data_IF_676287786128
#
_entry.id   IF_676287786128
#
_cell.length_a   1.000
_cell.length_b   1.000
_cell.length_c   1.000
_cell.angle_alpha   90.00
_cell.angle_beta   90.00
_cell.angle_gamma   90.00
#
_symmetry.space_group_name_H-M   'P 1'
#
loop_
_entity.id
_entity.type
_entity.pdbx_description
1 polymer ?
#
# COMPACT_ATOMS: atom_id res chain seq x y z
N UNK A 1 -1.30 2.53 -17.75
CA UNK A 1 -2.65 2.76 -18.34
C UNK A 1 -3.42 1.34 -18.21
N UNK A 2 -3.43 0.68 -19.43
CA UNK A 2 -4.15 -0.95 -19.39
C UNK A 2 -3.75 -1.83 -18.45
N UNK A 3 -2.61 -1.58 -17.78
CA UNK A 3 -1.76 -2.29 -17.08
C UNK A 3 -2.41 -2.33 -15.43
N UNK A 4 -2.44 -1.14 -15.35
CA UNK A 4 -2.70 -1.03 -13.53
C UNK A 4 -4.40 -1.93 -13.63
N UNK A 5 -5.51 -1.44 -14.24
CA UNK A 5 -6.70 -2.21 -14.42
C UNK A 5 -6.56 -3.87 -14.74
N UNK A 6 -5.66 -3.86 -15.90
CA UNK A 6 -5.55 -5.00 -16.13
C UNK A 6 -4.72 -6.27 -14.27
N UNK A 7 -3.94 -5.64 -13.69
CA UNK A 7 -3.29 -5.88 -12.55
C UNK A 7 -4.39 -6.21 -11.47
N UNK A 8 -5.40 -5.27 -11.14
CA UNK A 8 -6.48 -4.85 -10.12
C UNK A 8 -7.72 -6.27 -10.35
N UNK A 9 -7.95 -6.22 -12.31
CA UNK A 9 -8.48 -7.24 -12.52
C UNK A 9 -8.27 -8.54 -12.77
N UNK A 10 -7.37 -9.03 -13.14
CA UNK A 10 -7.14 -10.49 -13.09
C UNK A 10 -5.77 -11.24 -12.61
N UNK A 11 -5.46 -9.77 -11.11
CA UNK A 11 -4.34 -10.54 -10.47
C UNK A 11 -4.74 -10.12 -9.12
N UNK A 12 -4.83 -8.81 -8.70
CA UNK A 12 -5.29 -8.66 -7.00
C UNK A 12 -6.33 -9.00 -6.76
N UNK A 13 -7.30 -9.05 -7.63
CA UNK A 13 -9.01 -9.20 -6.76
C UNK A 13 -8.97 -10.61 -6.99
N UNK A 14 -8.78 -11.52 -7.90
CA UNK A 14 -9.01 -12.58 -8.40
C UNK A 14 -8.30 -13.64 -6.81
N UNK A 15 -6.81 -12.83 -6.32
CA UNK A 15 -5.95 -13.37 -5.05
C UNK A 15 -6.73 -13.22 -3.89
N UNK A 16 -7.56 -12.36 -3.52
CA UNK A 16 -7.99 -11.71 -2.50
C UNK A 16 -9.16 -12.91 -2.50
N UNK A 17 -9.89 -13.12 -3.61
CA UNK A 17 -11.40 -13.96 -3.32
C UNK A 17 -11.06 -15.08 -3.07
N UNK A 18 -9.64 -15.51 -3.70
CA UNK A 18 -9.31 -17.13 -3.35
C UNK A 18 -9.16 -17.14 -1.71
N UNK A 19 -8.40 -15.76 -1.07
CA UNK A 19 -7.95 -15.74 0.08
C UNK A 19 -9.19 -15.86 1.18
N UNK A 20 -10.89 -15.60 0.61
CA UNK A 20 -11.47 -15.10 1.40
C UNK A 20 -11.71 -13.95 1.65
N UNK A 21 -10.87 -12.92 1.78
CA UNK A 21 -10.32 -12.04 2.76
C UNK A 21 -11.35 -10.38 2.01
N UNK A 22 -11.71 -10.64 0.72
CA UNK A 22 -11.93 -8.90 0.01
C UNK A 22 -12.86 -8.23 0.63
N UNK A 23 -13.91 -9.12 1.50
CA UNK A 23 -15.06 -8.51 2.16
C UNK A 23 -14.06 -7.65 3.95
N UNK A 24 -13.38 -8.17 4.41
CA UNK A 24 -11.63 -7.50 5.35
C UNK A 24 -10.74 -6.44 5.34
N UNK A 25 -11.35 -6.65 3.78
CA UNK A 25 -9.49 -5.65 2.85
C UNK A 25 -9.90 -4.20 2.46
N UNK A 26 -8.95 -3.43 3.92
CA UNK A 26 -9.24 -1.74 3.28
C UNK A 26 -8.05 -1.46 2.27
N UNK A 27 -8.55 -1.20 1.34
CA UNK A 27 -7.58 -0.54 0.21
C UNK A 27 -6.92 0.40 -0.25
N UNK A 28 -5.98 1.01 0.16
CA UNK A 28 -5.31 1.77 0.45
C UNK A 28 -4.32 2.18 -1.15
N UNK A 29 -4.77 3.88 -1.56
CA UNK A 29 -3.99 4.04 -3.27
C UNK A 29 -3.97 5.19 -3.08
N UNK A 30 -2.83 5.85 -3.26
CA UNK A 30 -1.98 7.38 -3.14
C UNK A 30 -3.39 8.08 -4.26
N UNK A 31 -3.01 9.25 -4.71
CA UNK A 31 -3.90 9.99 -5.45
C UNK A 31 -3.64 10.18 -6.51
N UNK A 32 -3.70 9.05 -7.21
CA UNK A 32 -2.98 9.23 -8.49
C UNK A 32 -3.51 9.96 -9.69
N UNK A 33 -3.29 10.62 -11.21
CA UNK A 33 -3.78 11.51 -11.89
C UNK A 33 -5.09 11.51 -12.26
N UNK A 34 -6.04 12.36 -12.57
CA UNK A 34 -7.64 12.27 -12.71
C UNK A 34 -8.47 11.58 -13.84
N UNK A 35 -7.56 11.58 -15.05
CA UNK A 35 -7.79 10.64 -16.42
C UNK A 35 -7.84 9.90 -16.41
N UNK A 36 -7.71 8.40 -15.28
CA UNK A 36 -7.91 6.61 -15.30
C UNK A 36 -8.89 6.92 -13.82
N UNK A 37 -9.56 7.47 -12.80
CA UNK A 37 -9.85 7.61 -11.90
C UNK A 37 -11.06 6.68 -11.89
N UNK A 38 -12.37 7.16 -12.86
CA UNK A 38 -13.24 6.77 -12.77
C UNK A 38 -13.61 4.94 -13.17
N UNK A 39 -12.94 4.26 -13.94
CA UNK A 39 -13.09 2.54 -13.87
C UNK A 39 -12.48 2.22 -12.94
N UNK A 40 -11.34 2.40 -12.89
CA UNK A 40 -11.09 1.92 -11.53
C UNK A 40 -11.04 2.53 -10.01
N UNK A 41 -12.56 3.16 -10.17
CA UNK A 41 -12.85 3.70 -9.02
C UNK A 41 -14.14 2.69 -8.60
N UNK A 42 -14.68 2.55 -9.99
CA UNK A 42 -16.15 1.53 -10.35
C UNK A 42 -15.44 0.19 -9.85
N UNK A 43 -14.79 -0.09 -9.96
CA UNK A 43 -14.21 -1.79 -10.10
C UNK A 43 -13.78 -1.92 -8.35
N UNK A 44 -13.11 -0.94 -7.98
CA UNK A 44 -12.46 -1.11 -6.32
C UNK A 44 -13.59 -0.74 -5.63
N UNK A 45 -15.02 0.14 -6.25
CA UNK A 45 -16.67 0.21 -5.30
C UNK A 45 -16.78 -0.53 -4.81
N UNK A 46 -16.93 -1.94 -6.09
CA UNK A 46 -17.73 -2.61 -6.83
C UNK A 46 -17.29 -3.89 -6.00
N UNK A 47 -16.17 -4.01 -5.37
CA UNK A 47 -15.87 -5.27 -4.67
C UNK A 47 -15.20 -4.83 -3.58
N UNK A 48 -14.71 -3.89 -2.88
CA UNK A 48 -14.43 -3.06 -1.30
C UNK A 48 -15.11 -2.28 -1.14
N UNK A 49 -16.70 -1.86 -1.77
CA UNK A 49 -17.08 -0.78 -1.16
C UNK A 49 -16.48 0.52 -0.71
N UNK A 50 -17.26 1.42 -0.73
CA UNK A 50 -16.92 2.53 -0.88
C UNK A 50 -15.83 3.38 0.55
N UNK A 51 -16.54 2.83 1.37
CA UNK A 51 -15.97 2.94 2.86
C UNK A 51 -14.57 2.38 3.61
N UNK A 52 -14.38 0.95 2.28
CA UNK A 52 -13.77 0.69 3.23
C UNK A 52 -11.92 0.54 2.00
N UNK A 53 -11.89 1.87 1.17
CA UNK A 53 -11.42 2.59 0.46
C UNK A 53 -10.75 4.15 0.89
N UNK A 54 -9.42 3.69 1.10
CA UNK A 54 -8.50 5.10 1.59
C UNK A 54 -7.97 5.67 0.32
N UNK A 55 -8.62 7.30 -0.36
CA UNK A 55 -7.86 7.53 -1.41
C UNK A 55 -8.18 9.02 -1.25
N UNK A 56 -7.81 9.55 -2.76
CA UNK A 56 -8.04 11.45 -2.27
C UNK A 56 -9.32 11.44 -3.15
N UNK A 57 -10.19 10.64 -3.61
CA UNK A 57 -11.68 11.04 -4.30
C UNK A 57 -12.47 9.76 -3.76
N UNK A 58 -12.12 9.12 -2.48
CA UNK A 58 -13.23 8.55 -1.66
C UNK A 58 -13.81 9.09 -0.34
N UNK A 59 -14.64 8.57 0.29
CA UNK A 59 -14.81 8.80 1.29
C UNK A 59 -14.28 9.50 2.52
N UNK A 60 -12.83 8.14 2.72
CA UNK A 60 -12.04 8.44 3.41
C UNK A 60 -10.58 9.06 2.84
N UNK A 61 -10.44 10.06 2.77
CA UNK A 61 -9.72 11.19 1.72
C UNK A 61 -8.33 10.90 2.83
N UNK A 62 -7.42 10.42 1.76
CA UNK A 62 -6.17 10.02 2.39
C UNK A 62 -5.06 11.80 2.52
N UNK A 63 -4.54 12.05 3.47
CA UNK A 63 -3.98 13.99 3.43
C UNK A 63 -2.96 13.75 2.45
N UNK A 64 -2.70 15.29 1.37
CA UNK A 64 -1.81 15.85 0.96
C UNK A 64 -0.59 15.21 1.62
N UNK A 65 0.30 14.66 0.75
CA UNK A 65 1.86 14.66 1.33
C UNK A 65 1.87 13.73 2.66
N UNK A 66 1.23 12.74 3.10
CA UNK A 66 1.74 12.13 4.31
C UNK A 66 2.30 10.71 3.21
N UNK A 67 3.46 10.32 2.82
CA UNK A 67 4.03 9.30 3.12
C UNK A 67 4.51 8.29 4.02
N UNK A 68 4.51 9.04 5.34
CA UNK A 68 4.20 8.70 6.56
C UNK A 68 3.12 7.03 6.50
N UNK A 69 1.96 7.65 6.05
CA UNK A 69 0.86 6.64 6.53
C UNK A 69 0.11 5.83 5.11
N UNK A 70 1.44 5.65 4.30
CA UNK A 70 1.48 4.48 3.71
C UNK A 70 2.71 3.40 4.31
N UNK A 71 1.76 2.17 4.74
CA UNK A 71 3.37 1.24 5.30
C UNK A 71 4.43 0.80 4.00
N UNK A 72 3.90 1.11 2.80
CA UNK A 72 4.67 0.52 2.17
C UNK A 72 5.97 2.05 1.55
N UNK A 73 5.25 3.35 1.66
CA UNK A 73 6.36 4.71 1.75
C UNK A 73 6.95 4.69 2.77
N UNK A 74 5.82 4.34 3.43
CA UNK A 74 7.27 4.35 5.42
C UNK A 74 8.41 3.19 5.44
N UNK A 75 8.34 2.20 5.21
CA UNK A 75 8.93 1.10 5.66
C UNK A 75 9.06 0.32 4.22
N UNK A 76 8.68 -0.43 3.58
CA UNK A 76 8.70 -1.45 2.79
C UNK A 76 9.59 -0.88 1.50
N UNK A 77 9.46 0.00 1.13
CA UNK A 77 10.83 0.63 0.15
C UNK A 77 11.87 1.06 0.73
N UNK A 78 12.21 1.39 2.23
CA UNK A 78 13.17 1.41 2.50
C UNK A 78 13.90 0.32 3.13
N UNK A 79 13.38 -0.50 3.61
CA UNK A 79 13.64 -1.99 3.89
C UNK A 79 13.93 -2.62 2.69
N UNK A 80 13.59 -2.75 1.55
CA UNK A 80 14.11 -3.25 -0.04
C UNK A 80 14.76 -2.72 -0.35
N UNK A 81 15.19 -1.21 -0.30
CA UNK A 81 16.82 -0.79 -0.70
C UNK A 81 17.26 -0.90 -0.21
N UNK A 82 17.26 -0.95 1.66
CA UNK A 82 18.52 -1.39 1.93
C UNK A 82 19.02 -3.00 1.95
N UNK A 83 17.90 -3.91 2.13
CA UNK A 83 18.29 -5.57 1.91
C UNK A 83 18.86 -5.82 0.46
N UNK A 84 18.34 -5.29 -0.83
CA UNK A 84 18.70 -5.76 -1.75
C UNK A 84 19.87 -4.79 -2.45
N UNK A 85 20.29 -3.69 -2.36
CA UNK A 85 21.29 -3.17 -2.55
C UNK A 85 22.75 -3.33 -1.75
N UNK A 86 22.41 -4.25 -0.42
CA UNK A 86 23.21 -3.82 0.15
C UNK A 86 24.67 -5.01 -0.11
N UNK A 87 24.69 -5.37 -1.10
CA UNK A 87 25.21 -6.27 -1.93
C UNK A 87 25.05 -5.14 -3.52
N UNK A 88 26.61 -5.42 -4.23
CA UNK A 88 26.73 -5.67 -5.98
C UNK A 88 25.20 -6.82 -6.72
N UNK A 89 24.96 -6.20 -7.73
CA UNK A 89 23.87 -6.57 -8.55
C UNK A 89 24.38 -6.91 -9.50
N UNK A 90 24.50 -8.05 -10.17
CA UNK A 90 25.07 -8.40 -11.55
C UNK A 90 23.85 -8.19 -13.01
N UNK A 91 23.12 -8.52 -12.45
CA UNK A 91 22.04 -8.33 -14.12
C UNK A 91 20.70 -8.28 -13.30
N UNK A 92 19.75 -7.64 -13.83
CA UNK A 92 17.96 -7.87 -14.16
C UNK A 92 17.60 -8.75 -13.39
N UNK A 93 17.81 -9.80 -13.55
CA UNK A 93 16.86 -11.37 -13.24
C UNK A 93 17.70 -11.64 -11.48
N UNK A 94 18.71 -10.81 -11.16
CA UNK A 94 18.97 -11.19 -9.92
C UNK A 94 18.49 -10.18 -9.10
N UNK A 95 18.42 -9.19 -9.00
CA UNK A 95 17.65 -7.87 -9.31
C UNK A 95 16.11 -8.50 -8.71
N UNK A 96 15.77 -8.96 -9.69
CA UNK A 96 14.09 -8.97 -9.64
C UNK A 96 14.30 -10.52 -8.47
N UNK A 97 14.75 -11.77 -8.60
CA UNK A 97 15.27 -12.61 -7.95
C UNK A 97 15.04 -12.15 -5.88
N UNK A 98 16.12 -11.21 -5.90
CA UNK A 98 16.06 -10.57 -4.89
C UNK A 98 14.64 -10.10 -3.87
N UNK A 99 14.42 -9.22 -4.67
CA UNK A 99 13.61 -8.40 -4.55
C UNK A 99 12.13 -9.75 -4.34
N UNK A 100 11.69 -10.73 -4.78
CA UNK A 100 11.01 -11.65 -4.82
C UNK A 100 11.40 -12.59 -3.00
N UNK A 101 12.38 -12.61 -2.88
CA UNK A 101 13.00 -13.49 -2.19
C UNK A 101 13.01 -12.65 -1.07
N UNK A 102 13.53 -11.44 -0.38
CA UNK A 102 13.14 -10.52 0.51
C UNK A 102 11.28 -10.37 0.93
N UNK A 103 10.84 -10.16 -0.06
CA UNK A 103 9.27 -9.93 0.35
C UNK A 103 8.61 -11.07 0.83
N UNK A 104 8.83 -12.45 0.10
CA UNK A 104 8.50 -13.66 0.46
C UNK A 104 9.12 -14.31 1.58
N UNK A 105 10.25 -13.49 2.70
CA UNK A 105 10.09 -13.60 3.66
C UNK A 105 10.11 -12.77 4.84
N UNK A 106 9.02 -11.38 4.53
CA UNK A 106 8.25 -10.81 5.57
C UNK A 106 7.71 -11.68 6.38
N UNK A 107 7.66 -11.79 7.55
CA UNK A 107 6.84 -12.43 8.16
C UNK A 107 5.56 -11.76 8.64
N UNK A 108 4.36 -12.10 9.00
CA UNK A 108 3.19 -11.49 9.63
C UNK A 108 3.61 -10.97 11.31
N UNK A 109 4.73 -10.98 11.22
CA UNK A 109 5.09 -10.04 12.71
C UNK A 109 5.77 -9.29 12.13
N UNK A 110 6.56 -8.91 11.36
CA UNK A 110 7.21 -7.87 10.99
C UNK A 110 5.78 -7.05 10.16
N UNK A 111 5.08 -7.58 9.56
CA UNK A 111 3.95 -6.77 9.15
C UNK A 111 2.88 -5.83 10.19
N UNK A 112 2.92 -6.83 11.81
CA UNK A 112 2.05 -6.27 12.70
C UNK A 112 2.89 -5.25 13.58
N UNK A 113 4.24 -5.03 13.46
CA UNK A 113 5.18 -4.87 13.66
C UNK A 113 5.14 -2.85 13.47
N UNK A 114 5.06 -3.04 12.09
CA UNK A 114 5.10 -2.00 11.15
C UNK A 114 3.62 -1.39 11.48
N UNK A 115 2.48 -1.68 11.30
CA UNK A 115 1.19 -1.53 11.69
C UNK A 115 1.01 -0.53 12.89
N UNK A 116 2.00 -1.43 14.03
CA UNK A 116 2.01 -0.68 15.61
C UNK A 116 2.50 0.41 15.66
N UNK A 117 3.53 0.17 15.25
CA UNK A 117 4.49 1.92 14.72
C UNK A 117 3.37 2.70 13.93
N UNK A 118 3.46 2.60 13.35
CA UNK A 118 2.22 3.47 12.49
C UNK A 118 1.36 4.33 12.97
N UNK A 119 0.73 3.42 13.76
CA UNK A 119 -0.43 3.60 14.66
C UNK A 119 0.31 5.12 16.05
N UNK A 120 1.27 4.25 16.28
CA UNK A 120 2.12 5.42 17.46
C UNK A 120 2.40 6.51 16.97
N UNK A 121 3.36 6.63 15.51
CA UNK A 121 3.86 7.85 15.28
C UNK A 121 1.92 8.45 14.49
N UNK A 122 1.13 8.13 13.90
CA UNK A 122 0.00 8.87 13.78
C UNK A 122 -0.69 9.18 15.32
N UNK A 123 -0.75 8.32 16.06
CA UNK A 123 -1.44 9.06 17.60
C UNK A 123 -0.62 10.56 17.77
N UNK A 124 0.89 10.31 17.47
CA UNK A 124 2.02 10.95 18.10
C UNK A 124 1.61 12.52 17.08
N UNK A 125 1.50 12.87 16.28
CA UNK A 125 1.21 13.80 15.17
C UNK A 125 0.21 14.16 15.35
N UNK A 126 -1.14 13.64 15.65
CA UNK A 126 -2.60 14.45 16.14
C UNK A 126 -1.89 15.43 17.61
N UNK A 127 -1.57 14.31 18.79
CA UNK A 127 -0.98 15.37 20.25
C UNK A 127 -0.52 16.63 19.67
N UNK A 128 0.95 16.54 18.34
CA UNK A 128 1.29 17.65 17.58
C UNK A 128 0.52 19.21 17.29
N UNK A 129 -0.48 18.18 16.71
CA UNK A 129 -1.50 19.14 15.85
C UNK A 129 -2.68 20.16 16.48
N UNK A 130 -2.76 19.74 17.91
CA UNK A 130 -3.41 19.89 19.01
C UNK A 130 -3.18 20.98 19.90
N UNK A 131 -1.54 20.94 19.98
CA UNK A 131 -0.94 21.93 21.33
C UNK A 131 -0.42 23.31 20.73
N UNK A 132 -1.49 23.42 19.22
CA UNK A 132 -0.72 24.96 18.68
C UNK A 132 -2.19 25.88 18.95
N UNK A 133 -2.66 25.85 19.99
CA UNK A 133 -3.55 27.26 20.29
C UNK A 133 -3.49 27.81 21.59
#
# INVERSE_FOLDING_TARGET
MRHVMNLLRNQLIPALQQRGCVDRTIFMKDGAPPHIAALVKQLLNLHFGNDRIVSRHFTTPLPPRSPDLKPCDFWLWGYLNYVVYGNPIANLAELKNRITQHIHNITTETLRSVENTKQQCSTTHRRKRWTAY
#
